data_IF_014700937433
#
_entry.id   IF_014700937433
#
_cell.length_a   1.000
_cell.length_b   1.000
_cell.length_c   1.000
_cell.angle_alpha   90.00
_cell.angle_beta   90.00
_cell.angle_gamma   90.00
#
_symmetry.space_group_name_H-M   'P 1'
#
loop_
_entity.id
_entity.type
_entity.pdbx_description
1 polymer ?
#
# COMPACT_ATOMS: atom_id res chain seq x y z
N UNK A 1 -4.46 -16.28 -54.28
CA UNK A 1 -4.06 -16.31 -53.03
C UNK A 1 -3.11 -16.89 -52.55
N UNK A 2 -1.74 -17.02 -51.85
CA UNK A 2 -0.93 -18.20 -52.27
C UNK A 2 -1.06 -18.40 -50.11
N UNK A 3 -1.70 -19.64 -50.16
CA UNK A 3 -2.31 -20.11 -49.10
C UNK A 3 -0.58 -20.59 -47.70
N UNK A 4 0.42 -20.56 -48.30
CA UNK A 4 1.76 -20.65 -47.84
C UNK A 4 1.84 -19.26 -47.12
N UNK A 5 1.98 -18.10 -47.87
CA UNK A 5 1.87 -16.76 -47.33
C UNK A 5 1.07 -16.39 -46.58
N UNK A 6 -0.41 -16.90 -46.74
CA UNK A 6 -1.07 -16.32 -45.40
C UNK A 6 -0.68 -17.64 -43.83
N UNK A 7 -0.06 -18.26 -44.28
CA UNK A 7 -0.46 -19.21 -43.37
C UNK A 7 1.13 -18.48 -42.29
N UNK A 8 2.10 -18.21 -43.20
CA UNK A 8 3.62 -17.35 -42.90
C UNK A 8 3.18 -16.27 -41.96
N UNK A 9 2.62 -15.69 -42.55
CA UNK A 9 1.53 -14.64 -41.72
C UNK A 9 1.11 -14.64 -40.31
N UNK A 10 -0.20 -15.80 -40.17
CA UNK A 10 -0.90 -16.20 -39.30
C UNK A 10 0.28 -16.36 -38.04
N UNK A 11 1.66 -17.59 -39.01
CA UNK A 11 2.59 -17.67 -37.84
C UNK A 11 3.01 -16.46 -36.92
N UNK A 12 3.93 -15.78 -37.91
CA UNK A 12 4.35 -14.94 -37.25
C UNK A 12 3.04 -13.69 -36.39
N UNK A 13 2.27 -13.57 -36.67
CA UNK A 13 1.15 -12.79 -36.26
C UNK A 13 0.86 -13.86 -34.49
N UNK A 14 0.58 -14.63 -34.59
CA UNK A 14 0.70 -15.41 -33.39
C UNK A 14 1.93 -15.32 -32.87
N UNK A 15 2.80 -15.40 -33.27
CA UNK A 15 4.76 -15.99 -32.44
C UNK A 15 4.38 -14.30 -31.50
N UNK A 16 4.25 -13.02 -32.48
CA UNK A 16 4.09 -11.81 -31.59
C UNK A 16 2.72 -11.44 -30.60
N UNK A 17 2.41 -12.15 -30.69
CA UNK A 17 0.80 -12.34 -29.80
C UNK A 17 1.73 -12.98 -28.67
N UNK A 18 1.97 -14.11 -28.51
CA UNK A 18 2.68 -15.06 -27.52
C UNK A 18 3.64 -14.33 -27.17
N UNK A 19 4.38 -13.37 -27.78
CA UNK A 19 5.86 -12.60 -27.00
C UNK A 19 5.23 -11.39 -26.41
N UNK A 20 3.97 -10.88 -26.79
CA UNK A 20 3.47 -9.93 -26.12
C UNK A 20 2.40 -10.37 -24.83
N UNK A 21 1.83 -11.45 -24.74
CA UNK A 21 1.38 -11.88 -23.56
C UNK A 21 2.37 -11.77 -22.52
N UNK A 22 3.84 -12.55 -22.21
CA UNK A 22 4.44 -12.92 -21.69
C UNK A 22 5.36 -11.62 -21.35
N UNK A 23 5.65 -10.47 -22.34
CA UNK A 23 5.38 -9.32 -21.44
C UNK A 23 4.42 -8.51 -20.50
N UNK A 24 3.19 -8.97 -20.90
CA UNK A 24 2.38 -8.75 -19.70
C UNK A 24 1.90 -9.24 -18.68
N UNK A 25 2.39 -10.68 -19.12
CA UNK A 25 2.48 -11.59 -17.90
C UNK A 25 3.39 -11.13 -16.86
N UNK A 26 4.76 -11.08 -17.25
CA UNK A 26 5.97 -10.45 -16.42
C UNK A 26 5.71 -9.24 -15.67
N UNK A 27 5.04 -7.79 -16.45
CA UNK A 27 4.57 -7.09 -15.80
C UNK A 27 3.34 -7.06 -14.18
N UNK A 28 2.68 -8.15 -14.66
CA UNK A 28 1.24 -8.68 -13.73
C UNK A 28 2.23 -8.96 -12.54
N UNK A 29 3.51 -9.71 -12.77
CA UNK A 29 4.16 -10.35 -11.58
C UNK A 29 4.80 -9.71 -10.87
N UNK A 30 5.28 -8.35 -11.87
CA UNK A 30 5.79 -7.51 -11.05
C UNK A 30 4.82 -6.54 -9.92
N UNK A 31 3.60 -6.65 -10.81
CA UNK A 31 2.68 -5.42 -10.09
C UNK A 31 2.32 -6.15 -8.85
N UNK A 32 2.01 -7.01 -8.99
CA UNK A 32 2.05 -8.13 -7.68
C UNK A 32 2.65 -8.13 -6.41
N UNK A 33 3.96 -8.18 -7.07
CA UNK A 33 5.33 -8.10 -6.00
C UNK A 33 5.25 -6.78 -5.04
N UNK A 34 5.06 -5.72 -6.20
CA UNK A 34 4.89 -4.26 -5.58
C UNK A 34 3.34 -3.96 -4.97
N UNK A 35 2.29 -4.98 -5.27
CA UNK A 35 1.30 -4.78 -4.42
C UNK A 35 1.67 -5.54 -3.00
N UNK A 36 2.12 -6.61 -2.29
CA UNK A 36 2.87 -6.92 -1.78
C UNK A 36 3.43 -6.19 -0.76
N UNK A 37 3.99 -5.75 -1.29
CA UNK A 37 5.09 -4.83 -0.63
C UNK A 37 4.22 -3.87 0.07
N UNK A 38 3.53 -2.95 -0.71
CA UNK A 38 3.00 -2.06 -0.40
C UNK A 38 1.74 -2.47 1.00
N UNK A 39 1.27 -3.61 0.81
CA UNK A 39 0.23 -3.99 1.84
C UNK A 39 0.73 -4.43 3.29
N UNK A 40 2.34 -4.69 2.80
CA UNK A 40 3.07 -5.04 4.49
C UNK A 40 3.56 -3.46 4.65
N UNK A 41 3.98 -2.37 4.26
CA UNK A 41 4.49 -1.68 4.75
C UNK A 41 2.90 -0.78 4.98
N UNK A 42 1.73 -0.64 4.78
CA UNK A 42 0.61 -0.47 5.10
C UNK A 42 0.50 -1.10 6.66
N UNK A 43 0.34 -2.01 6.77
CA UNK A 43 0.36 -2.78 7.52
C UNK A 43 1.11 -2.71 9.07
N UNK A 44 2.45 -2.52 8.31
CA UNK A 44 3.37 -1.92 9.42
C UNK A 44 3.04 -0.15 9.98
N UNK A 45 2.48 0.55 9.13
CA UNK A 45 1.97 1.81 9.52
C UNK A 45 0.99 1.82 9.80
N UNK A 46 0.08 1.25 9.75
CA UNK A 46 -1.04 0.75 10.74
C UNK A 46 -0.88 0.30 12.47
N UNK A 47 0.17 -0.17 12.25
CA UNK A 47 0.60 -0.40 13.92
C UNK A 47 1.29 0.79 14.30
N UNK A 48 2.19 1.45 13.57
CA UNK A 48 2.71 2.43 14.03
C UNK A 48 1.99 3.53 14.45
N UNK A 49 1.07 3.92 13.56
CA UNK A 49 -0.14 5.17 13.90
C UNK A 49 -0.62 4.11 15.67
N UNK A 50 -1.16 2.92 15.05
CA UNK A 50 -2.07 2.60 17.00
C UNK A 50 -1.06 2.79 18.12
N UNK A 51 0.10 2.55 17.84
CA UNK A 51 0.88 2.76 18.70
C UNK A 51 1.75 4.21 19.27
N UNK A 52 1.43 5.22 17.97
CA UNK A 52 1.64 6.68 18.54
C UNK A 52 -0.05 7.27 19.07
N UNK A 53 -0.63 6.40 18.87
CA UNK A 53 -2.12 6.79 19.19
C UNK A 53 -2.10 6.35 20.80
N UNK A 54 -1.93 5.52 21.47
CA UNK A 54 -1.75 4.99 22.48
C UNK A 54 -0.69 6.11 23.49
N UNK A 55 0.38 6.46 22.81
CA UNK A 55 1.11 7.56 23.54
C UNK A 55 0.62 8.18 23.71
N UNK A 56 0.09 9.26 22.96
CA UNK A 56 -0.77 10.52 22.99
C UNK A 56 -1.68 10.32 23.71
N UNK A 57 -2.76 9.29 23.80
CA UNK A 57 -3.69 9.23 24.89
C UNK A 57 -2.97 9.40 26.30
N UNK A 58 -2.02 8.65 26.57
CA UNK A 58 -1.06 8.34 27.80
C UNK A 58 -0.63 9.80 28.46
N UNK A 59 0.15 10.70 26.91
CA UNK A 59 0.46 11.76 27.39
C UNK A 59 -0.42 13.13 27.76
N UNK A 60 -1.91 12.34 27.16
CA UNK A 60 -3.34 13.73 27.36
C UNK A 60 -3.68 13.04 28.94
N UNK A 61 -3.17 12.08 29.75
CA UNK A 61 -3.47 11.61 30.76
C UNK A 61 -3.07 12.02 31.63
N UNK A 62 -1.61 12.07 31.77
CA UNK A 62 -0.74 13.00 32.29
C UNK A 62 -0.73 14.35 32.55
N UNK A 63 -1.43 15.02 31.24
CA UNK A 63 -1.45 16.16 31.44
C UNK A 63 -2.28 16.43 32.07
N UNK A 64 -3.58 15.80 32.00
CA UNK A 64 -4.94 16.50 32.57
C UNK A 64 -4.81 15.76 34.22
N UNK A 65 -3.70 15.34 34.50
CA UNK A 65 -2.99 14.57 35.99
C UNK A 65 -2.82 16.03 36.59
N UNK A 66 -1.85 16.62 35.68
CA UNK A 66 -1.06 17.73 36.37
C UNK A 66 -1.74 19.34 36.36
N UNK A 67 -3.02 19.02 35.69
CA UNK A 67 -3.74 20.30 35.83
C UNK A 67 -5.22 20.05 36.49
N UNK A 68 -4.81 19.15 37.58
CA UNK A 68 -6.48 18.82 38.66
C UNK A 68 -5.97 19.80 39.68
N UNK A 69 -6.63 19.89 40.11
CA UNK A 69 -7.34 21.29 41.20
C UNK A 69 -6.06 21.85 42.14
N UNK A 70 -5.13 21.20 42.35
CA UNK A 70 -3.85 21.10 43.21
C UNK A 70 -2.88 21.81 42.24
N UNK A 71 -3.28 22.26 40.73
CA UNK A 71 -2.38 23.16 40.32
C UNK A 71 -3.24 24.10 39.42
N UNK A 72 -4.05 24.30 39.41
CA UNK A 72 -4.59 24.77 39.05
C UNK A 72 -5.45 25.84 38.37
N UNK A 73 -5.68 26.31 38.24
CA UNK A 73 -5.96 26.11 37.57
C UNK A 73 -6.97 27.00 36.85
N UNK A 74 -7.83 26.73 36.96
CA UNK A 74 -8.47 27.12 36.15
C UNK A 74 -8.61 27.31 35.75
N UNK A 75 -8.82 27.47 35.53
CA UNK A 75 -9.31 27.47 34.72
C UNK A 75 -9.90 27.01 34.29
N UNK A 76 -9.88 27.42 33.99
CA UNK A 76 -10.28 26.76 33.36
C UNK A 76 -10.85 26.71 33.11
N UNK A 77 -11.34 26.38 33.29
CA UNK A 77 -11.71 25.95 33.37
C UNK A 77 -12.30 26.00 32.66
N UNK A 78 -11.88 25.93 32.11
CA UNK A 78 -12.45 25.73 31.60
C UNK A 78 -12.52 25.61 31.47
#
# INVERSE_FOLDING_TARGET
MDLQARYNRLKEQNHMLIEEAKRYEKQIEELQSKISKLAELNQKAFEVNIELSHKLLTYDKLDQVKRLPGHEVKNENR
#
